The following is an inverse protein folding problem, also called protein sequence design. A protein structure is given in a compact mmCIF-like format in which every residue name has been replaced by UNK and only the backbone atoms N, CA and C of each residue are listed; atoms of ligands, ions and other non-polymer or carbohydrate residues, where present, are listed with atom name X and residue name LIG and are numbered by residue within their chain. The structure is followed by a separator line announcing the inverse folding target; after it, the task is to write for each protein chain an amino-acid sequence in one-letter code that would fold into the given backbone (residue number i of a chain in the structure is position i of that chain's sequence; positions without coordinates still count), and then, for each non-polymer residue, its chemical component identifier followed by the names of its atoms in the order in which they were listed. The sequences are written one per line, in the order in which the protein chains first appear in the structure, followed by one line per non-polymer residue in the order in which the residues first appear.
data_IF_428100818495
#
_entry.id   IF_428100818495
#
_cell.length_a   1.000
_cell.length_b   1.000
_cell.length_c   1.000
_cell.angle_alpha   90.00
_cell.angle_beta   90.00
_cell.angle_gamma   90.00
#
_symmetry.space_group_name_H-M   'P 1'
#
loop_
_entity.id
_entity.type
_entity.pdbx_description
1 polymer ?
#
# COMPACT_ATOMS: atom_id res chain seq x y z
N UNK A 1 -5.98 16.69 -12.14
CA UNK A 1 -5.52 16.41 -11.24
C UNK A 1 -6.59 15.24 -10.55
N UNK A 2 -6.19 14.16 -10.61
CA UNK A 2 -7.03 12.95 -9.87
C UNK A 2 -6.87 13.09 -8.50
N UNK A 3 -8.60 12.68 -7.88
CA UNK A 3 -8.77 12.95 -6.63
C UNK A 3 -8.87 11.86 -6.02
N UNK A 4 -8.16 11.35 -5.15
CA UNK A 4 -8.03 10.64 -4.22
C UNK A 4 -9.01 9.57 -3.50
N UNK A 5 -9.76 8.70 -4.33
CA UNK A 5 -10.67 7.82 -3.69
C UNK A 5 -10.02 6.13 -4.23
N UNK A 6 -9.47 5.75 -5.62
CA UNK A 6 -9.57 4.61 -6.82
C UNK A 6 -8.23 3.72 -6.57
N UNK A 7 -7.14 4.38 -5.99
CA UNK A 7 -5.70 3.39 -5.69
C UNK A 7 -5.31 2.28 -5.34
N UNK A 8 -6.16 1.93 -4.33
CA UNK A 8 -5.75 0.58 -3.65
C UNK A 8 -6.32 -0.59 -4.16
N UNK A 9 -5.70 -1.56 -4.80
CA UNK A 9 -6.26 -2.80 -5.62
C UNK A 9 -5.86 -4.16 -4.97
N UNK A 10 -6.76 -5.12 -5.29
CA UNK A 10 -5.82 -6.35 -5.15
C UNK A 10 -4.97 -6.79 -6.42
N UNK A 11 -3.91 -7.41 -6.08
CA UNK A 11 -2.72 -7.39 -7.14
C UNK A 11 -3.47 -8.33 -8.20
N UNK A 12 -4.77 -9.40 -8.41
CA UNK A 12 -5.26 -9.68 -9.31
C UNK A 12 -6.04 -8.49 -10.24
N UNK A 13 -6.10 -7.55 -9.75
CA UNK A 13 -6.64 -6.78 -10.86
C UNK A 13 -5.89 -5.87 -11.75
N UNK A 14 -4.61 -6.29 -11.21
CA UNK A 14 -3.61 -5.34 -12.06
C UNK A 14 -4.00 -5.73 -13.27
N UNK A 15 -3.23 -4.42 -14.24
CA UNK A 15 -3.19 -4.56 -15.14
C UNK A 15 -1.48 -4.80 -15.93
N UNK A 16 -1.65 -6.04 -16.62
CA UNK A 16 -0.14 -6.51 -17.25
C UNK A 16 0.84 -5.43 -17.55
N UNK A 17 0.32 -4.30 -18.11
CA UNK A 17 1.10 -3.30 -18.32
C UNK A 17 2.17 -2.81 -17.01
N UNK A 18 1.77 -2.67 -15.90
CA UNK A 18 2.50 -2.62 -14.89
C UNK A 18 3.63 -3.33 -14.76
N UNK A 19 3.23 -4.76 -15.04
CA UNK A 19 4.45 -5.70 -15.11
C UNK A 19 5.77 -5.09 -15.83
N UNK A 20 5.85 -4.50 -17.00
CA UNK A 20 6.61 -3.73 -17.63
C UNK A 20 7.38 -2.53 -16.81
N UNK A 21 6.95 -2.30 -15.99
CA UNK A 21 7.94 -1.29 -14.98
C UNK A 21 8.28 0.10 -15.45
N UNK A 22 7.67 0.29 -16.70
CA UNK A 22 7.41 1.40 -17.74
C UNK A 22 7.45 3.28 -17.28
N UNK A 23 6.70 3.11 -16.17
CA UNK A 23 5.78 4.10 -16.63
C UNK A 23 5.93 4.15 -14.45
N UNK A 24 6.64 5.02 -13.72
CA UNK A 24 6.08 5.47 -12.33
C UNK A 24 4.80 6.09 -12.25
N UNK A 25 4.59 5.75 -10.44
CA UNK A 25 3.51 5.96 -10.24
C UNK A 25 2.83 4.65 -9.69
N UNK A 26 3.20 3.38 -10.16
CA UNK A 26 2.68 2.31 -9.99
C UNK A 26 3.48 1.95 -8.49
N UNK A 27 2.98 1.52 -7.69
CA UNK A 27 3.20 1.07 -6.37
C UNK A 27 2.60 -0.08 -5.66
N UNK A 28 3.65 -0.80 -4.82
CA UNK A 28 3.30 -2.13 -4.10
C UNK A 28 3.09 -2.16 -2.66
N UNK A 29 1.97 -2.04 -2.02
CA UNK A 29 2.51 -2.41 -0.85
C UNK A 29 1.58 -3.87 -0.38
N UNK A 30 2.58 -3.99 0.98
CA UNK A 30 2.86 -5.38 1.62
C UNK A 30 2.82 -4.78 2.90
N UNK A 31 1.89 -6.09 3.96
CA UNK A 31 2.13 -5.49 5.38
C UNK A 31 2.98 -7.20 6.18
N UNK A 32 4.12 -7.07 6.55
CA UNK A 32 5.32 -8.06 7.20
C UNK A 32 4.61 -8.00 8.69
N UNK A 33 4.34 -9.29 9.02
CA UNK A 33 4.01 -8.98 10.18
C UNK A 33 4.86 -9.99 11.21
N UNK A 34 5.20 -9.63 12.72
CA UNK A 34 6.12 -10.29 13.56
C UNK A 34 5.31 -10.93 14.99
N UNK A 35 5.13 -11.89 14.86
CA UNK A 35 4.22 -12.44 16.06
C UNK A 35 5.49 -12.56 16.96
N UNK A 36 5.49 -11.98 18.07
CA UNK A 36 6.42 -11.79 18.89
C UNK A 36 5.09 -11.95 20.45
N UNK A 37 6.02 -12.34 21.56
CA UNK A 37 5.59 -12.85 22.78
C UNK A 37 4.87 -11.65 23.66
N UNK A 38 5.65 -10.51 23.05
CA UNK A 38 5.26 -8.95 23.58
C UNK A 38 4.47 -8.35 22.29
N UNK A 39 4.00 -8.79 21.90
CA UNK A 39 2.79 -8.57 20.64
C UNK A 39 3.37 -8.52 19.01
N UNK A 40 2.60 -7.45 18.51
CA UNK A 40 2.41 -7.76 17.10
C UNK A 40 3.69 -6.53 16.90
N UNK A 41 4.57 -6.91 16.10
CA UNK A 41 5.72 -5.62 15.49
C UNK A 41 4.70 -6.12 13.65
N UNK A 42 4.49 -4.84 13.56
CA UNK A 42 4.18 -5.02 11.82
C UNK A 42 4.24 -4.20 10.74
N UNK A 43 5.39 -4.22 10.07
CA UNK A 43 5.59 -3.39 9.12
C UNK A 43 4.87 -3.22 7.86
N UNK A 44 4.09 -2.27 7.05
CA UNK A 44 3.66 -1.27 6.27
C UNK A 44 4.76 -1.32 5.28
N UNK A 45 4.88 -1.96 4.27
CA UNK A 45 5.90 -1.32 2.62
C UNK A 45 5.01 -0.87 2.47
N UNK A 46 5.17 0.52 1.25
CA UNK A 46 4.82 0.96 -0.02
C UNK A 46 6.47 1.07 -1.01
N UNK A 47 6.70 -0.01 -1.90
CA UNK A 47 7.54 0.54 -2.92
C UNK A 47 6.98 1.06 -4.44
N UNK A 48 7.37 1.56 -5.25
CA UNK A 48 7.55 2.34 -5.84
C UNK A 48 8.00 0.82 -7.66
N UNK A 49 7.09 0.36 -8.47
CA UNK A 49 7.85 -0.34 -9.43
C UNK A 49 8.54 -0.29 -10.44
N UNK A 50 8.52 1.04 -10.91
CA UNK A 50 9.92 1.74 -11.88
C UNK A 50 11.07 1.38 -11.28
N UNK A 51 10.97 2.53 -10.31
CA UNK A 51 12.23 3.10 -9.71
C UNK A 51 12.88 2.29 -8.21
N UNK A 52 11.90 1.39 -7.62
CA UNK A 52 12.26 0.54 -6.93
C UNK A 52 12.60 1.59 -5.40
N UNK A 53 12.32 2.53 -5.27
CA UNK A 53 11.96 3.54 -4.02
C UNK A 53 10.98 3.00 -3.39
N UNK A 54 11.11 3.05 -2.05
CA UNK A 54 10.31 2.20 -1.07
C UNK A 54 10.02 2.71 0.55
N UNK A 55 8.96 3.04 1.15
CA UNK A 55 8.94 3.31 2.28
C UNK A 55 8.60 2.23 3.40
N UNK A 56 9.16 2.57 4.50
CA UNK A 56 8.24 1.31 5.80
C UNK A 56 7.74 2.18 6.93
N UNK A 57 6.70 1.94 7.23
CA UNK A 57 6.48 2.03 8.78
C UNK A 57 5.53 0.82 9.10
N UNK A 58 6.04 1.63 10.69
CA UNK A 58 5.39 0.97 11.61
C UNK A 58 3.96 0.72 12.06
N UNK A 59 3.43 -0.30 11.96
CA UNK A 59 2.05 -0.10 12.36
C UNK A 59 1.41 -1.02 13.88
N UNK A 60 0.39 -0.52 14.37
CA UNK A 60 0.45 -1.70 15.79
C UNK A 60 -0.60 -2.53 15.55
N UNK A 61 -1.56 -2.64 14.57
CA UNK A 61 -2.90 -3.43 14.57
C UNK A 61 -2.87 -4.08 13.11
N UNK A 62 -3.73 -4.95 12.86
CA UNK A 62 -3.89 -5.54 11.97
C UNK A 62 -4.98 -5.19 10.96
N UNK A 63 -5.38 -3.78 11.26
CA UNK A 63 -6.60 -2.94 10.68
C UNK A 63 -6.56 -2.17 9.35
N UNK A 64 -7.20 -3.16 8.58
CA UNK A 64 -7.34 -1.99 7.51
C UNK A 64 -7.18 -0.64 7.45
N UNK A 65 -7.75 -0.33 8.15
CA UNK A 65 -8.11 1.58 8.65
C UNK A 65 -6.89 2.46 8.65
N UNK A 66 -6.21 1.49 9.98
CA UNK A 66 -4.39 2.31 10.52
C UNK A 66 -3.60 2.12 8.94
N UNK A 67 -3.54 1.07 8.22
CA UNK A 67 -2.64 0.45 7.25
C UNK A 67 -3.55 1.58 6.22
N UNK A 68 -4.13 1.80 5.89
CA UNK A 68 -4.84 2.89 4.75
C UNK A 68 -4.50 4.52 5.33
N UNK A 69 -4.43 4.51 6.87
CA UNK A 69 -4.33 6.26 6.91
C UNK A 69 -2.77 5.96 7.44
N UNK A 70 -2.15 5.39 7.10
CA UNK A 70 -0.97 5.28 7.30
C UNK A 70 -0.28 5.66 6.02
N UNK A 71 -0.84 4.67 5.13
CA UNK A 71 -0.63 5.10 3.11
C UNK A 71 -1.22 6.19 2.55
N UNK A 72 -1.99 6.70 3.56
CA UNK A 72 -2.18 8.30 2.88
C UNK A 72 -1.17 9.47 3.81
N UNK A 73 -0.76 9.31 4.96
CA UNK A 73 0.32 9.93 5.65
C UNK A 73 1.36 9.88 4.53
N UNK A 74 1.76 8.52 4.32
CA UNK A 74 3.13 8.13 3.35
C UNK A 74 3.12 9.43 1.86
N UNK A 75 2.16 9.15 1.51
CA UNK A 75 1.87 9.71 0.19
C UNK A 75 1.62 11.27 0.01
N UNK A 76 1.23 11.96 1.26
CA UNK A 76 1.09 13.20 1.37
C UNK A 76 2.56 13.63 1.96
N UNK A 77 2.94 12.98 3.27
CA UNK A 77 3.92 13.76 3.52
C UNK A 77 5.34 13.84 2.16
N UNK A 78 5.28 13.00 1.33
CA UNK A 78 6.16 13.10 -0.01
C UNK A 78 5.64 13.14 -1.29
N UNK A 79 4.45 13.84 -1.08
CA UNK A 79 3.72 14.56 -2.12
C UNK A 79 3.74 13.34 -3.40
N UNK A 80 3.48 11.86 -3.02
CA UNK A 80 3.93 10.92 -3.95
C UNK A 80 2.63 10.99 -5.22
N UNK A 81 3.35 10.63 -6.57
CA UNK A 81 2.15 10.22 -7.95
C UNK A 81 1.82 9.30 -7.39
N UNK A 82 0.42 8.49 -7.59
CA UNK A 82 0.30 6.92 -7.34
C UNK A 82 -1.08 7.51 -8.40
N UNK A 83 -0.50 6.35 -9.23
CA UNK A 83 -1.63 5.71 -10.19
C UNK A 83 -2.84 4.49 -9.79
N UNK A 84 -1.24 3.72 -9.20
CA UNK A 84 -2.35 2.62 -8.51
C UNK A 84 -1.29 1.76 -7.36
N UNK A 85 -1.69 1.48 -6.84
CA UNK A 85 -1.55 0.65 -5.57
C UNK A 85 -1.49 -0.80 -5.49
N UNK A 86 -1.25 -1.27 -5.64
CA UNK A 86 -1.56 -3.28 -5.22
C UNK A 86 -1.25 -3.76 -4.25
N UNK A 87 -1.76 -4.52 -3.42
CA UNK A 87 -1.93 -5.46 -1.89
C UNK A 87 -1.79 -6.65 -2.96
N UNK A 88 -0.76 -7.41 -1.85
CA UNK A 88 -0.70 -9.26 -2.01
C UNK A 88 -1.75 -9.15 -1.06
N UNK A 89 -2.70 -10.26 -1.78
CA UNK A 89 -4.06 -10.93 -0.59
C UNK A 89 -3.80 -11.21 0.41
N UNK A 90 -3.04 -10.52 1.49
CA UNK A 90 -3.27 -10.39 3.20
C UNK A 90 -4.70 -10.18 3.27
N UNK A 91 -5.47 -11.15 4.03
CA UNK A 91 -7.04 -10.63 4.29
C UNK A 91 -7.43 -9.43 5.05
N UNK A 92 -6.38 -8.67 5.66
CA UNK A 92 -6.37 -7.65 6.23
C UNK A 92 -6.72 -6.56 5.69
N UNK A 93 -6.61 -6.37 4.09
CA UNK A 93 -7.03 -5.58 3.07
C UNK A 93 -8.27 -6.04 2.18
N UNK A 94 -8.68 -7.13 2.53
CA UNK A 94 -9.77 -7.55 1.74
C UNK A 94 -10.95 -6.73 2.14
N UNK A 95 -11.17 -6.25 3.07
CA UNK A 95 -11.99 -5.30 3.85
C UNK A 95 -11.45 -3.66 3.69
N UNK A 96 -10.54 -3.24 2.77
CA UNK A 96 -10.22 -2.00 2.36
C UNK A 96 -10.42 -1.36 0.96
N UNK A 97 -11.30 -2.72 0.75
CA UNK A 97 -12.08 -2.26 -0.32
C UNK A 97 -13.25 -1.05 -0.24
N UNK A 98 -12.37 0.08 -0.80
CA UNK A 98 -13.82 1.90 -0.30
C UNK A 98 -12.68 2.24 0.89
N UNK A 99 -12.46 3.22 1.27
CA UNK A 99 -12.19 4.21 1.81
C UNK A 99 -11.05 5.03 1.94
N UNK A 100 -10.74 5.92 0.69
CA UNK A 100 -10.25 7.19 1.23
C UNK A 100 -10.91 8.20 0.85
N UNK A 101 -12.06 8.59 2.16
CA UNK A 101 -12.64 9.72 2.20
C UNK A 101 -11.94 10.67 2.60
#
# INVERSE_FOLDING_TARGET
MITSADYVLPIWTRLKKVDLREKYGYWKADLVFEKKATGYKNVLTLTERKTRVGFAAFVTSKSSYESSSKLKEIITNYNLVVKSITIDNGIEFEKAGILVK
#
